data_IF_400444525887
#
_entry.id   IF_400444525887
#
_cell.length_a   1.000
_cell.length_b   1.000
_cell.length_c   1.000
_cell.angle_alpha   90.00
_cell.angle_beta   90.00
_cell.angle_gamma   90.00
#
_symmetry.space_group_name_H-M   'P 1'
#
loop_
_entity.id
_entity.type
_entity.pdbx_description
1 polymer ?
#
# COMPACT_ATOMS: atom_id res chain seq x y z
N UNK A 1 -23.63 -34.06 39.83
CA UNK A 1 -23.34 -33.81 38.04
C UNK A 1 -22.27 -33.25 38.49
N UNK A 2 -21.17 -33.18 37.69
CA UNK A 2 -19.89 -32.37 37.57
C UNK A 2 -20.20 -31.48 36.18
N UNK A 3 -20.30 -30.04 36.18
CA UNK A 3 -20.31 -29.61 35.27
C UNK A 3 -18.48 -29.16 34.88
N UNK A 4 -18.75 -29.87 33.74
CA UNK A 4 -16.74 -29.16 33.19
C UNK A 4 -17.07 -28.06 32.26
N UNK A 5 -16.46 -26.96 33.17
CA UNK A 5 -15.85 -25.51 32.56
C UNK A 5 -15.24 -25.99 31.25
N UNK A 6 -15.75 -25.14 30.16
CA UNK A 6 -15.10 -25.54 29.29
C UNK A 6 -14.14 -24.20 28.80
N UNK A 7 -12.75 -24.45 28.33
CA UNK A 7 -11.82 -23.56 29.01
C UNK A 7 -12.29 -22.31 27.97
N UNK A 8 -12.30 -20.95 28.21
CA UNK A 8 -12.77 -20.04 27.54
C UNK A 8 -11.55 -19.78 26.69
N UNK A 9 -11.91 -19.33 25.26
CA UNK A 9 -10.85 -19.27 24.52
C UNK A 9 -10.48 -18.15 24.47
N UNK A 10 -9.21 -17.51 25.02
CA UNK A 10 -8.34 -16.50 24.80
C UNK A 10 -8.39 -16.43 23.88
N UNK A 11 -9.19 -15.06 23.27
CA UNK A 11 -9.62 -14.65 21.79
C UNK A 11 -7.15 -13.81 22.14
N UNK A 12 -6.70 -14.13 20.73
CA UNK A 12 -5.44 -13.98 21.20
C UNK A 12 -5.87 -12.86 20.37
N UNK A 13 -5.12 -11.62 20.85
CA UNK A 13 -4.90 -10.39 20.68
C UNK A 13 -4.58 -9.90 19.02
N UNK A 14 -5.59 -9.58 18.15
CA UNK A 14 -5.51 -8.97 16.82
C UNK A 14 -4.20 -8.44 17.00
N UNK A 15 -3.00 -9.02 15.95
CA UNK A 15 -1.95 -8.40 15.83
C UNK A 15 -2.14 -7.08 15.71
N UNK A 16 -0.76 -5.97 15.79
CA UNK A 16 -1.08 -4.76 15.37
C UNK A 16 -1.27 -4.62 13.80
N UNK A 17 -1.94 -3.65 13.14
CA UNK A 17 -2.49 -3.34 11.59
C UNK A 17 -0.77 -4.01 11.00
N UNK A 18 0.24 -3.20 11.44
CA UNK A 18 1.34 -3.13 10.66
C UNK A 18 1.70 -4.52 10.43
N UNK A 19 2.17 -5.42 11.54
CA UNK A 19 2.60 -6.68 11.81
C UNK A 19 1.20 -7.73 10.63
N UNK A 20 -0.02 -7.48 11.23
CA UNK A 20 -0.87 -7.96 9.96
C UNK A 20 -0.75 -8.12 8.26
N UNK A 21 -0.12 -6.46 8.24
CA UNK A 21 0.04 -6.06 6.44
C UNK A 21 0.98 -6.92 6.53
N UNK A 22 1.90 -7.14 7.29
CA UNK A 22 3.77 -7.82 6.87
C UNK A 22 3.07 -9.17 6.70
N UNK A 23 2.57 -9.80 7.01
CA UNK A 23 2.01 -11.52 6.47
C UNK A 23 0.82 -11.86 5.70
N UNK A 24 0.91 -10.31 4.91
CA UNK A 24 -0.49 -10.31 4.09
C UNK A 24 0.31 -11.42 2.19
N UNK A 25 -0.61 -11.81 2.14
CA UNK A 25 -0.70 -12.31 0.69
C UNK A 25 -1.15 -11.73 -0.23
N UNK A 26 -2.05 -10.74 -0.27
CA UNK A 26 -3.10 -10.10 -1.05
C UNK A 26 -4.22 -10.49 -1.11
N UNK A 27 -4.76 -11.79 -0.18
CA UNK A 27 -6.04 -11.83 -0.05
C UNK A 27 -7.26 -10.75 0.48
N UNK A 28 -8.44 -11.81 0.27
CA UNK A 28 -9.22 -10.30 0.79
C UNK A 28 -9.46 -10.52 2.23
N UNK A 29 -8.76 -10.59 3.29
CA UNK A 29 -8.67 -10.91 4.70
C UNK A 29 -7.51 -9.89 5.27
N UNK A 30 -6.42 -9.25 4.40
CA UNK A 30 -5.61 -8.58 4.09
C UNK A 30 -5.84 -7.09 4.08
N UNK A 31 -5.50 -6.15 5.14
CA UNK A 31 -5.74 -4.76 5.09
C UNK A 31 -5.68 -4.23 3.74
N UNK A 32 -6.49 -3.07 3.07
CA UNK A 32 -6.21 -1.56 2.50
C UNK A 32 -5.34 -1.30 2.69
N UNK A 33 -4.81 -0.65 1.67
CA UNK A 33 -3.81 0.95 1.37
C UNK A 33 -4.37 1.89 1.36
N UNK A 34 -5.83 2.53 1.56
CA UNK A 34 -6.37 3.42 2.02
C UNK A 34 -6.93 2.87 3.51
N UNK A 35 -7.05 2.38 3.99
CA UNK A 35 -7.27 1.74 5.21
C UNK A 35 -5.73 2.00 6.41
N UNK A 36 -4.33 2.01 5.67
CA UNK A 36 -3.13 2.18 5.74
C UNK A 36 -2.95 3.54 6.03
N UNK A 37 -3.36 4.06 4.72
CA UNK A 37 -3.30 5.58 4.88
C UNK A 37 -3.80 6.26 5.62
N UNK A 38 -5.04 6.05 6.08
CA UNK A 38 -5.68 6.59 7.51
C UNK A 38 -5.27 6.43 8.49
N UNK A 39 -4.86 5.31 8.90
CA UNK A 39 -4.54 5.26 10.12
C UNK A 39 -2.63 4.81 10.32
N UNK A 40 -2.28 5.39 9.75
CA UNK A 40 -0.72 5.37 9.72
C UNK A 40 0.19 6.15 9.46
N UNK A 41 0.84 7.21 10.37
CA UNK A 41 0.86 8.35 10.11
C UNK A 41 2.15 8.32 8.98
N UNK A 42 3.42 7.50 9.30
CA UNK A 42 3.97 6.99 8.91
C UNK A 42 4.49 7.51 7.76
N UNK A 43 3.27 6.15 6.92
CA UNK A 43 2.92 5.47 5.66
C UNK A 43 2.42 6.93 4.54
N UNK A 44 1.30 7.43 5.29
CA UNK A 44 0.76 8.57 4.92
C UNK A 44 2.23 10.19 4.09
N UNK A 45 3.03 9.90 5.70
CA UNK A 45 4.25 10.95 5.53
C UNK A 45 5.15 10.61 4.30
N UNK A 46 5.38 9.17 4.07
CA UNK A 46 6.66 8.66 3.36
C UNK A 46 6.07 9.00 2.01
N UNK A 47 4.56 8.39 1.39
CA UNK A 47 3.74 8.95 0.48
C UNK A 47 3.86 10.60 0.02
N UNK A 48 3.15 11.22 0.52
CA UNK A 48 3.91 12.65 1.00
C UNK A 48 5.15 13.83 0.22
N UNK A 49 5.78 13.11 1.25
CA UNK A 49 7.44 12.78 1.00
C UNK A 49 7.59 12.43 -0.54
N UNK A 50 7.88 11.25 -1.05
CA UNK A 50 8.44 10.96 -2.21
C UNK A 50 7.36 11.42 -3.33
N UNK A 51 5.97 11.81 -3.24
CA UNK A 51 5.21 12.56 -4.07
C UNK A 51 5.98 14.00 -4.21
N UNK A 52 5.94 14.49 -3.34
CA UNK A 52 6.69 15.97 -3.17
C UNK A 52 7.74 16.27 -3.97
N UNK A 53 8.78 15.30 -3.75
CA UNK A 53 10.01 15.37 -4.53
C UNK A 53 9.94 14.80 -6.16
N UNK A 54 8.96 13.84 -6.97
CA UNK A 54 8.75 13.53 -7.91
C UNK A 54 8.33 14.93 -8.66
N UNK A 55 7.60 15.98 -7.58
CA UNK A 55 6.32 17.07 -8.65
C UNK A 55 5.12 17.12 -8.39
N UNK A 56 4.45 15.59 -8.10
CA UNK A 56 3.62 15.07 -8.19
C UNK A 56 2.64 15.72 -7.12
N UNK A 57 1.71 15.86 -7.29
CA UNK A 57 0.11 16.59 -6.24
C UNK A 57 0.09 15.58 -5.89
N UNK A 58 -0.71 15.67 -4.49
CA UNK A 58 -1.43 14.23 -4.00
C UNK A 58 -3.10 14.23 -4.68
N UNK A 59 -3.21 12.96 -4.93
CA UNK A 59 -4.51 12.98 -5.59
C UNK A 59 -5.41 12.97 -4.32
N UNK A 60 -6.74 13.99 -4.48
CA UNK A 60 -7.79 13.92 -3.10
C UNK A 60 -8.43 12.08 -2.98
N UNK A 61 -8.21 11.33 -3.80
CA UNK A 61 -9.40 10.18 -3.96
C UNK A 61 -8.09 9.62 -3.40
N UNK A 62 -6.89 9.23 -2.63
CA UNK A 62 -5.66 8.37 -2.80
C UNK A 62 -6.45 7.95 -1.06
N UNK A 63 -7.05 8.68 -0.16
CA UNK A 63 -7.84 8.15 0.71
C UNK A 63 -9.19 7.11 0.90
N UNK A 64 -9.99 7.57 -0.29
CA UNK A 64 -11.27 6.79 -0.77
C UNK A 64 -11.30 6.56 -2.06
N UNK A 65 -10.04 5.71 -2.17
CA UNK A 65 -9.90 5.03 -3.94
C UNK A 65 -10.60 3.75 -3.63
N UNK A 66 -10.70 2.81 -4.77
CA UNK A 66 -10.58 1.60 -5.32
C UNK A 66 -8.86 0.68 -4.65
N UNK A 67 -8.75 0.16 -3.41
CA UNK A 67 -7.54 -0.45 -3.88
C UNK A 67 -7.52 -1.71 -3.47
N UNK A 68 -6.17 -2.57 -3.68
CA UNK A 68 -6.31 -3.94 -3.80
C UNK A 68 -5.68 -4.33 -2.58
N UNK A 69 -5.98 -5.22 -1.45
CA UNK A 69 -5.47 -5.61 -0.33
C UNK A 69 -3.78 -5.29 -0.59
N UNK A 70 -3.04 -4.88 0.39
CA UNK A 70 -1.93 -5.27 0.81
C UNK A 70 -1.54 -6.85 0.63
N UNK A 71 0.28 -6.53 -0.16
CA UNK A 71 0.72 -7.77 0.20
C UNK A 71 2.09 -7.30 0.19
N UNK A 72 2.63 -8.41 0.94
CA UNK A 72 3.99 -8.32 1.28
C UNK A 72 5.03 -9.23 0.79
N UNK A 73 5.74 -8.58 0.35
CA UNK A 73 6.50 -9.38 -1.20
C UNK A 73 8.00 -8.92 -0.36
N UNK A 74 9.45 -9.50 -0.93
CA UNK A 74 10.69 -9.53 -0.99
C UNK A 74 11.42 -9.18 -2.05
N UNK A 75 12.29 -8.09 -1.80
CA UNK A 75 13.06 -7.28 -2.93
C UNK A 75 14.27 -7.62 -2.60
N UNK A 76 15.34 -7.45 -2.73
CA UNK A 76 16.50 -7.91 -2.56
C UNK A 76 16.83 -8.19 -0.70
N UNK A 77 15.80 -8.83 -0.24
CA UNK A 77 16.12 -9.83 0.84
C UNK A 77 15.06 -8.66 1.77
N UNK A 78 14.47 -7.72 1.21
CA UNK A 78 13.97 -6.74 2.23
C UNK A 78 12.19 -6.66 1.36
N UNK A 79 11.92 -7.04 2.87
CA UNK A 79 10.24 -7.43 3.04
C UNK A 79 9.20 -5.63 2.40
N UNK A 80 8.65 -6.03 1.52
CA UNK A 80 8.14 -4.72 0.97
C UNK A 80 6.40 -4.96 1.33
N UNK A 81 5.79 -3.38 1.42
CA UNK A 81 4.28 -3.98 1.35
C UNK A 81 4.22 -2.99 -0.01
N UNK A 82 3.28 -3.93 -1.07
CA UNK A 82 2.33 -3.67 -2.47
C UNK A 82 1.32 -3.69 -2.04
N UNK A 83 1.01 -2.59 -2.56
CA UNK A 83 -0.53 -2.24 -3.40
C UNK A 83 -1.08 -1.53 -4.07
N UNK A 84 -1.50 -1.40 -4.81
CA UNK A 84 -2.75 -0.50 -6.04
C UNK A 84 -3.71 0.26 -5.34
N UNK A 85 -3.59 1.50 -5.83
CA UNK A 85 -5.12 1.82 -5.14
C UNK A 85 -5.40 3.35 -6.77
N UNK A 86 -6.85 3.15 -7.03
CA UNK A 86 -7.34 3.39 -8.17
C UNK A 86 -8.54 4.30 -8.23
N UNK A 87 -8.23 5.76 -8.60
CA UNK A 87 -9.07 6.57 -8.50
C UNK A 87 -11.04 5.72 -9.02
N UNK A 88 -11.76 6.00 -8.50
CA UNK A 88 -13.26 5.27 -8.15
C UNK A 88 -13.75 5.84 -9.74
N UNK A 89 -14.56 4.96 -10.20
CA UNK A 89 -14.81 4.94 -11.84
C UNK A 89 -13.58 5.60 -12.96
N UNK A 90 -12.53 6.13 -11.87
CA UNK A 90 -11.15 6.15 -13.39
C UNK A 90 -10.28 5.08 -13.14
N UNK A 91 -10.29 3.70 -13.03
CA UNK A 91 -9.50 3.22 -12.64
C UNK A 91 -7.86 3.17 -13.86
N UNK A 92 -7.95 3.86 -14.81
CA UNK A 92 -6.64 4.11 -15.66
C UNK A 92 -6.11 5.19 -14.86
N UNK A 93 -6.23 5.97 -13.80
CA UNK A 93 -5.75 6.69 -12.80
C UNK A 93 -5.52 5.70 -11.78
N UNK A 94 -4.40 5.46 -11.23
CA UNK A 94 -3.52 5.22 -10.01
C UNK A 94 -2.66 5.41 -9.89
N UNK A 95 -2.49 4.62 -8.32
CA UNK A 95 -1.11 4.17 -7.83
C UNK A 95 -0.63 2.79 -7.44
N UNK A 96 0.32 2.69 -8.07
CA UNK A 96 1.51 1.21 -7.25
C UNK A 96 1.90 1.72 -6.90
N UNK A 97 2.33 1.04 -5.29
CA UNK A 97 3.33 1.64 -4.08
C UNK A 97 4.07 0.33 -3.95
N UNK A 98 5.30 0.47 -3.39
CA UNK A 98 5.87 -0.04 -2.52
C UNK A 98 6.50 0.64 -1.37
N UNK A 99 5.95 0.54 0.20
CA UNK A 99 6.27 0.93 1.14
C UNK A 99 7.44 0.23 2.04
N UNK A 100 8.29 0.87 2.06
CA UNK A 100 9.48 0.24 3.37
C UNK A 100 8.67 0.42 4.79
N UNK A 101 8.69 -0.20 5.45
CA UNK A 101 8.21 -0.06 7.27
C UNK A 101 9.68 0.40 7.78
N UNK A 102 10.41 -0.09 7.57
CA UNK A 102 11.81 -0.39 8.51
C UNK A 102 12.14 1.03 8.05
N UNK A 103 12.39 1.39 6.93
CA UNK A 103 12.96 2.62 6.36
C UNK A 103 11.86 4.01 6.48
N UNK A 104 10.51 3.87 6.50
CA UNK A 104 9.22 4.63 6.16
C UNK A 104 9.22 5.37 5.18
N UNK A 105 9.98 4.70 3.99
CA UNK A 105 10.11 4.88 2.71
C UNK A 105 9.19 4.71 1.77
N UNK A 106 9.15 5.92 0.55
CA UNK A 106 8.16 4.79 -0.28
C UNK A 106 8.41 5.32 -1.73
N UNK A 107 8.67 3.65 -2.45
CA UNK A 107 8.70 3.79 -3.89
C UNK A 107 7.28 3.34 -4.92
N UNK A 108 7.05 4.40 -6.11
CA UNK A 108 5.98 3.67 -6.17
C UNK A 108 5.59 4.48 -7.85
N UNK A 109 4.75 3.97 -8.68
CA UNK A 109 4.37 4.53 -10.02
C UNK A 109 3.10 5.16 -10.22
N UNK A 110 2.80 6.65 -10.44
CA UNK A 110 1.74 7.32 -10.62
C UNK A 110 1.71 6.76 -12.11
N UNK A 111 0.00 6.52 -12.65
CA UNK A 111 -0.59 6.43 -13.75
C UNK A 111 -1.87 7.49 -14.01
N UNK A 112 -1.51 8.15 -14.89
CA UNK A 112 -2.76 9.09 -14.96
C UNK A 112 -2.70 9.41 -16.37
N UNK A 113 -3.51 11.11 -16.49
CA UNK A 113 -3.43 11.74 -17.74
C UNK A 113 -2.58 13.11 -18.07
N UNK A 114 -1.64 13.94 -18.77
CA UNK A 114 -1.10 14.50 -18.86
C UNK A 114 -1.88 15.65 -19.53
N UNK A 115 -1.70 16.64 -19.52
CA UNK A 115 -2.62 17.93 -20.09
C UNK A 115 -3.60 18.03 -21.23
N UNK A 116 -3.02 17.07 -22.33
CA UNK A 116 -3.29 16.48 -23.68
C UNK A 116 -3.71 15.49 -23.53
N UNK A 117 -4.64 14.80 -22.58
CA UNK A 117 -4.99 13.28 -22.24
C UNK A 117 -4.22 12.38 -22.98
N UNK A 118 -3.30 12.15 -22.76
CA UNK A 118 -2.31 11.41 -23.11
C UNK A 118 -1.97 10.18 -21.84
N UNK A 119 -1.27 9.33 -21.68
CA UNK A 119 -1.12 8.67 -20.73
C UNK A 119 0.48 9.09 -20.10
N UNK A 120 0.49 9.31 -18.71
CA UNK A 120 1.12 10.03 -18.38
C UNK A 120 1.73 9.24 -16.88
N UNK A 121 2.79 8.43 -16.72
CA UNK A 121 3.46 7.80 -15.85
C UNK A 121 5.18 8.73 -15.38
N UNK A 122 4.71 8.70 -13.73
CA UNK A 122 5.70 9.06 -13.22
C UNK A 122 5.93 8.28 -11.71
N UNK A 123 7.42 7.25 -12.06
CA UNK A 123 7.92 6.97 -10.55
C UNK A 123 8.23 8.09 -9.76
N UNK A 124 7.82 7.68 -8.39
CA UNK A 124 8.67 8.46 -7.66
C UNK A 124 8.92 7.70 -6.31
N UNK A 125 10.12 8.52 -5.42
CA UNK A 125 10.61 7.34 -4.34
C UNK A 125 12.03 7.02 -5.16
N UNK A 126 12.09 7.07 -5.98
CA UNK A 126 13.76 6.28 -6.43
C UNK A 126 14.06 5.03 -6.53
N UNK A 127 12.70 4.21 -7.12
CA UNK A 127 12.69 2.50 -7.25
C UNK A 127 14.21 2.46 -8.12
N UNK A 128 14.35 1.12 -7.66
CA UNK A 128 15.39 0.25 -8.27
C UNK A 128 15.30 -0.22 -9.74
N UNK A 129 15.74 -0.67 -10.07
CA UNK A 129 14.88 -1.23 -11.82
C UNK A 129 14.28 -2.34 -11.49
N UNK A 130 14.65 -3.48 -10.55
CA UNK A 130 13.81 -4.32 -10.05
C UNK A 130 12.20 -3.67 -9.53
N UNK A 131 12.51 -2.77 -8.86
CA UNK A 131 11.15 -2.57 -8.46
C UNK A 131 10.19 -1.46 -9.20
N UNK A 132 10.75 -0.98 -10.05
CA UNK A 132 10.53 0.20 -11.10
C UNK A 132 9.77 -1.41 -12.21
N UNK A 133 10.25 -2.33 -12.68
CA UNK A 133 9.54 -3.54 -13.55
C UNK A 133 8.21 -3.83 -12.57
N UNK A 134 8.78 -4.07 -11.17
CA UNK A 134 7.51 -4.33 -10.31
C UNK A 134 6.31 -3.72 -10.34
N UNK A 135 6.15 -2.47 -10.31
CA UNK A 135 5.57 -1.07 -9.91
C UNK A 135 4.77 -1.00 -11.52
N UNK A 136 5.23 -1.51 -12.65
CA UNK A 136 4.54 -1.32 -13.27
C UNK A 136 3.76 -2.49 -13.84
N UNK A 137 3.83 -3.59 -13.42
CA UNK A 137 3.15 -4.78 -14.05
C UNK A 137 2.03 -5.53 -12.95
N UNK A 138 1.57 -4.86 -12.08
CA UNK A 138 1.16 -4.56 -10.55
C UNK A 138 0.21 -4.00 -10.91
#
# INVERSE_FOLDING_TARGET
>A
MVLAAMPAQARTPKPPFMEQAQRCDGGHTCPYSVELYKADDAFRTASNVALKKAGLKRQRWVADGMASPLKSIEIDGKARLLSRVCEPHNCVHYYTILYDRLQRCMAGVYMGSDANGGVHSVHFGAPSIAEADLLLKN
#
